data_IF_008947574650
#
_entry.id   IF_008947574650
#
_cell.length_a   1.000
_cell.length_b   1.000
_cell.length_c   1.000
_cell.angle_alpha   90.00
_cell.angle_beta   90.00
_cell.angle_gamma   90.00
#
_symmetry.space_group_name_H-M   'P 1'
#
loop_
_entity.id
_entity.type
_entity.pdbx_description
1 polymer ?
#
# COMPACT_ATOMS: atom_id res chain seq x y z
N UNK A 1 2.31 -19.43 -20.10
CA UNK A 1 3.51 -19.35 -21.22
C UNK A 1 2.92 -18.43 -21.51
N UNK A 2 3.35 -17.26 -21.44
CA UNK A 2 2.76 -15.72 -21.63
C UNK A 2 3.54 -15.44 -22.73
N UNK A 3 3.70 -15.70 -24.50
CA UNK A 3 4.56 -15.32 -25.16
C UNK A 3 3.08 -14.15 -26.63
N UNK A 4 4.43 -13.31 -26.83
CA UNK A 4 3.56 -12.56 -28.15
C UNK A 4 2.77 -13.56 -29.06
N UNK A 5 1.79 -12.98 -29.44
CA UNK A 5 1.49 -13.56 -30.70
C UNK A 5 2.46 -14.30 -31.85
N UNK A 6 2.94 -15.50 -32.15
CA UNK A 6 3.67 -15.68 -32.91
C UNK A 6 4.82 -16.35 -32.52
N UNK A 7 5.26 -16.18 -30.72
CA UNK A 7 6.70 -16.16 -30.18
C UNK A 7 6.39 -17.57 -29.11
N UNK A 8 7.32 -18.80 -29.60
CA UNK A 8 7.59 -19.88 -28.62
C UNK A 8 8.32 -19.73 -27.75
N UNK A 9 8.45 -19.24 -26.30
CA UNK A 9 9.47 -19.65 -25.36
C UNK A 9 9.34 -20.95 -25.31
N UNK A 10 10.88 -20.98 -24.79
CA UNK A 10 11.31 -22.48 -24.00
C UNK A 10 12.04 -22.04 -23.21
N UNK A 11 12.07 -23.41 -22.18
CA UNK A 11 12.85 -23.07 -20.90
C UNK A 11 13.12 -24.49 -20.39
N UNK A 12 14.74 -24.34 -20.41
CA UNK A 12 15.32 -25.81 -19.91
C UNK A 12 16.37 -25.94 -18.83
N UNK A 13 15.85 -26.98 -18.28
CA UNK A 13 16.60 -26.69 -16.57
C UNK A 13 17.60 -27.48 -16.59
N UNK A 14 18.74 -26.51 -16.06
CA UNK A 14 19.83 -26.86 -15.84
C UNK A 14 20.57 -27.49 -14.46
N UNK A 15 21.63 -28.31 -15.17
CA UNK A 15 22.20 -29.04 -13.34
C UNK A 15 22.47 -28.33 -12.35
N UNK A 16 22.64 -26.91 -12.37
CA UNK A 16 22.74 -26.21 -10.87
C UNK A 16 21.58 -25.55 -10.52
N UNK A 17 19.93 -26.47 -10.77
CA UNK A 17 19.00 -26.04 -10.11
C UNK A 17 18.83 -24.94 -10.69
N UNK A 18 19.12 -24.23 -11.97
CA UNK A 18 18.72 -22.74 -12.70
C UNK A 18 17.63 -23.12 -13.62
N UNK A 19 17.54 -22.12 -14.42
CA UNK A 19 16.44 -22.27 -15.86
C UNK A 19 17.44 -21.61 -16.90
N UNK A 20 17.47 -22.28 -17.79
CA UNK A 20 17.82 -21.10 -19.06
C UNK A 20 16.19 -21.07 -19.75
N UNK A 21 16.18 -19.48 -19.45
CA UNK A 21 15.23 -18.85 -20.47
C UNK A 21 15.40 -19.03 -22.27
N UNK A 22 14.79 -19.34 -23.27
CA UNK A 22 15.01 -19.18 -24.87
C UNK A 22 13.86 -18.22 -25.06
N UNK A 23 14.72 -17.10 -25.38
CA UNK A 23 13.41 -16.08 -26.18
C UNK A 23 14.01 -16.31 -27.71
N UNK A 24 12.70 -16.45 -28.41
CA UNK A 24 12.87 -16.08 -29.75
C UNK A 24 14.40 -15.25 -30.62
N UNK A 25 14.77 -14.23 -29.62
CA UNK A 25 15.49 -13.37 -30.19
C UNK A 25 17.22 -13.90 -29.70
N UNK A 26 17.22 -15.59 -29.59
CA UNK A 26 18.99 -16.28 -29.15
C UNK A 26 19.49 -16.02 -28.14
N UNK A 27 18.64 -15.11 -27.04
CA UNK A 27 19.68 -15.45 -25.80
C UNK A 27 18.93 -16.21 -24.81
N UNK A 28 20.07 -16.68 -24.31
CA UNK A 28 20.06 -17.87 -22.65
C UNK A 28 20.20 -17.12 -21.80
N UNK A 29 19.28 -17.11 -20.94
CA UNK A 29 19.40 -16.53 -19.61
C UNK A 29 19.56 -17.47 -18.26
N UNK A 30 20.24 -17.04 -17.93
CA UNK A 30 20.31 -18.64 -16.34
C UNK A 30 20.21 -17.84 -15.01
N UNK A 31 19.01 -18.49 -14.98
CA UNK A 31 18.49 -17.73 -13.38
C UNK A 31 18.79 -19.03 -12.75
N UNK A 32 19.29 -18.09 -11.42
CA UNK A 32 19.94 -19.10 -10.11
C UNK A 32 18.44 -19.09 -9.15
N UNK A 33 17.71 -20.25 -9.08
CA UNK A 33 16.94 -20.02 -8.55
C UNK A 33 16.80 -20.43 -7.08
N UNK A 34 17.78 -19.82 -5.82
CA UNK A 34 18.04 -19.88 -4.84
C UNK A 34 18.38 -18.57 -4.15
N UNK A 35 18.38 -17.61 -5.46
CA UNK A 35 18.22 -16.38 -5.50
C UNK A 35 16.78 -15.56 -5.61
N UNK A 36 15.81 -16.35 -6.46
CA UNK A 36 14.93 -16.37 -7.17
C UNK A 36 15.16 -15.13 -8.01
N UNK A 37 13.94 -14.82 -8.81
CA UNK A 37 13.88 -14.14 -10.16
C UNK A 37 13.89 -12.47 -9.86
N UNK A 38 13.95 -12.36 -8.32
CA UNK A 38 13.67 -11.07 -7.32
C UNK A 38 14.89 -10.37 -7.17
N UNK A 39 16.49 -11.17 -7.28
CA UNK A 39 17.65 -10.75 -6.90
C UNK A 39 18.90 -11.91 -7.59
N UNK A 40 19.13 -10.98 -8.51
CA UNK A 40 20.09 -11.26 -9.05
C UNK A 40 21.41 -10.49 -8.49
N UNK A 41 22.61 -11.47 -8.64
CA UNK A 41 23.81 -11.15 -7.98
C UNK A 41 24.34 -9.76 -8.95
N UNK A 42 23.83 -9.31 -9.78
CA UNK A 42 24.33 -8.48 -11.41
C UNK A 42 23.33 -7.06 -11.33
N UNK A 43 22.81 -6.57 -10.85
CA UNK A 43 22.30 -5.15 -11.36
C UNK A 43 21.04 -5.82 -11.97
N UNK A 44 19.88 -6.38 -11.64
CA UNK A 44 19.14 -6.94 -12.26
C UNK A 44 18.20 -6.31 -13.64
N UNK A 45 18.25 -5.03 -12.93
CA UNK A 45 17.40 -4.17 -14.39
C UNK A 45 18.31 -3.75 -15.39
N UNK A 46 19.07 -4.00 -16.34
CA UNK A 46 19.44 -2.85 -17.33
C UNK A 46 18.56 -2.50 -17.80
N UNK A 47 19.02 -1.26 -18.01
CA UNK A 47 18.03 -0.05 -18.20
C UNK A 47 17.32 -0.39 -19.24
N UNK A 48 15.99 0.16 -19.90
CA UNK A 48 15.02 -0.39 -20.79
C UNK A 48 15.74 0.40 -21.90
N UNK A 49 16.77 1.03 -22.17
CA UNK A 49 17.49 1.53 -23.44
C UNK A 49 18.37 0.11 -23.60
N UNK A 50 18.64 -0.85 -23.20
CA UNK A 50 19.42 -2.45 -23.38
C UNK A 50 18.25 -3.57 -23.65
N UNK A 51 18.73 -4.29 -24.64
CA UNK A 51 18.10 -5.35 -25.02
C UNK A 51 17.48 -6.34 -23.97
N UNK A 52 18.03 -6.23 -22.88
CA UNK A 52 17.58 -7.46 -21.45
C UNK A 52 16.24 -6.63 -21.06
N UNK A 53 16.37 -4.98 -20.37
CA UNK A 53 15.16 -4.19 -20.54
C UNK A 53 14.10 -4.03 -21.19
N UNK A 54 14.65 -4.10 -22.50
CA UNK A 54 13.43 -4.05 -23.72
C UNK A 54 12.61 -5.30 -23.07
N UNK A 55 13.23 -6.35 -23.23
CA UNK A 55 12.53 -7.86 -23.02
C UNK A 55 11.55 -7.67 -22.08
N UNK A 56 12.20 -7.80 -20.64
CA UNK A 56 11.26 -7.53 -19.76
C UNK A 56 10.06 -6.59 -19.57
N UNK A 57 10.49 -5.36 -20.30
CA UNK A 57 9.34 -3.86 -20.11
C UNK A 57 8.25 -4.72 -21.22
N UNK A 58 8.57 -5.29 -22.44
CA UNK A 58 7.64 -5.48 -23.24
C UNK A 58 6.69 -6.88 -22.60
N UNK A 59 7.52 -7.60 -22.24
CA UNK A 59 7.08 -8.46 -21.78
C UNK A 59 5.88 -8.34 -20.28
N UNK A 60 6.13 -7.53 -19.48
CA UNK A 60 5.10 -7.03 -18.52
C UNK A 60 4.15 -6.11 -19.33
N UNK A 61 4.52 -5.71 -20.33
CA UNK A 61 3.12 -4.89 -20.98
C UNK A 61 2.52 -5.31 -21.44
N UNK A 62 2.77 -6.59 -22.36
CA UNK A 62 1.86 -7.53 -22.62
C UNK A 62 1.06 -8.44 -21.77
N UNK A 63 1.75 -8.73 -20.79
CA UNK A 63 1.41 -9.50 -19.80
C UNK A 63 0.11 -9.09 -19.41
N UNK A 64 -0.07 -7.11 -18.66
CA UNK A 64 -1.13 -6.49 -18.50
C UNK A 64 -1.66 -6.62 -19.70
N UNK A 65 -1.88 -6.20 -20.70
CA UNK A 65 -2.75 -6.26 -22.19
C UNK A 65 -3.93 -7.69 -22.06
N UNK A 66 -3.02 -8.44 -21.93
CA UNK A 66 -4.36 -10.02 -21.81
C UNK A 66 -4.68 -9.95 -20.92
N UNK A 67 -4.13 -10.14 -19.46
CA UNK A 67 -4.71 -10.08 -18.11
C UNK A 67 -5.88 -9.07 -18.05
N UNK A 68 -5.80 -7.79 -18.88
CA UNK A 68 -6.97 -7.31 -18.91
C UNK A 68 -8.14 -7.45 -20.10
N UNK A 69 -7.70 -7.98 -21.06
CA UNK A 69 -8.40 -8.49 -22.54
C UNK A 69 -8.97 -9.84 -22.12
N UNK A 70 -8.29 -10.97 -21.24
CA UNK A 70 -9.03 -11.50 -20.59
C UNK A 70 -10.20 -11.49 -19.18
N UNK A 71 -9.52 -10.65 -18.67
CA UNK A 71 -10.82 -9.76 -17.79
C UNK A 71 -11.77 -8.95 -18.33
N UNK A 72 -11.91 -8.27 -19.43
CA UNK A 72 -13.39 -7.98 -19.78
C UNK A 72 -13.94 -8.41 -20.34
N UNK A 73 -13.78 -10.30 -21.08
CA UNK A 73 -14.10 -11.39 -22.21
C UNK A 73 -14.81 -12.41 -20.57
N UNK A 74 -14.30 -12.28 -19.76
CA UNK A 74 -14.38 -12.94 -18.45
C UNK A 74 -15.83 -11.96 -17.87
N UNK A 75 -16.24 -10.33 -17.79
CA UNK A 75 -16.67 -9.60 -16.86
C UNK A 75 -16.78 -9.25 -15.62
N UNK A 76 -15.17 -9.30 -15.41
CA UNK A 76 -14.09 -9.09 -14.49
C UNK A 76 -14.33 -7.68 -13.81
N UNK A 77 -14.66 -7.52 -13.00
CA UNK A 77 -14.48 -5.62 -11.88
C UNK A 77 -12.70 -5.27 -12.65
N UNK A 78 -12.97 -4.20 -12.91
CA UNK A 78 -11.75 -3.41 -13.17
C UNK A 78 -10.83 -4.04 -12.00
N UNK A 79 -9.88 -4.20 -12.98
CA UNK A 79 -8.37 -5.35 -12.57
C UNK A 79 -7.60 -3.94 -11.85
N UNK A 80 -6.98 -3.98 -10.57
CA UNK A 80 -5.89 -3.39 -10.36
C UNK A 80 -4.47 -4.50 -9.81
N UNK A 81 -3.47 -4.15 -9.88
CA UNK A 81 -2.60 -4.73 -10.14
C UNK A 81 -1.26 -4.31 -8.83
N UNK A 82 -0.79 -4.78 -8.06
CA UNK A 82 0.36 -4.81 -7.05
C UNK A 82 1.21 -4.82 -7.68
N UNK A 83 2.35 -4.14 -7.87
CA UNK A 83 3.66 -4.26 -9.09
C UNK A 83 4.64 -4.41 -8.06
N UNK A 84 4.80 -3.98 -7.23
CA UNK A 84 6.06 -4.45 -6.41
C UNK A 84 5.94 -3.90 -4.67
N UNK A 85 6.75 -4.64 -4.33
CA UNK A 85 6.57 -4.59 -2.48
C UNK A 85 8.05 -3.56 -2.55
N UNK A 86 7.85 -2.62 -2.06
CA UNK A 86 8.93 -1.82 -1.26
C UNK A 86 10.70 -1.44 -2.19
N UNK A 87 10.51 -1.19 -3.19
CA UNK A 87 11.25 -1.23 -4.37
C UNK A 87 12.82 -0.77 -4.05
N UNK A 88 13.19 -0.28 -2.54
CA UNK A 88 14.01 0.80 -1.87
C UNK A 88 15.25 0.00 -1.47
N UNK A 89 15.22 -1.47 -1.78
CA UNK A 89 16.27 -2.50 -1.41
C UNK A 89 17.45 -2.29 -2.39
N UNK A 90 17.58 -1.85 -3.78
CA UNK A 90 18.65 -1.92 -4.48
C UNK A 90 18.34 -0.85 -5.37
N UNK A 91 18.91 -0.59 -6.16
CA UNK A 91 18.98 0.42 -8.09
C UNK A 91 18.15 -0.31 -8.99
N UNK A 92 18.54 -1.72 -8.98
CA UNK A 92 18.33 -2.71 -9.81
C UNK A 92 16.95 -2.97 -9.46
N UNK A 93 16.22 -3.05 -8.28
CA UNK A 93 14.71 -3.37 -7.91
C UNK A 93 14.29 -2.12 -7.90
N UNK A 94 14.52 -0.89 -7.83
CA UNK A 94 14.32 0.16 -8.29
C UNK A 94 13.68 0.66 -9.80
N UNK A 95 14.97 0.30 -10.69
CA UNK A 95 14.56 0.05 -12.46
C UNK A 95 13.56 -0.81 -12.56
N UNK A 96 13.28 -1.95 -11.91
CA UNK A 96 12.40 -2.56 -12.24
C UNK A 96 10.87 -2.36 -11.93
N UNK A 97 10.97 -1.60 -10.58
CA UNK A 97 9.72 -0.88 -10.13
C UNK A 97 8.89 -0.03 -11.49
N UNK A 98 10.24 0.75 -11.72
CA UNK A 98 10.06 1.99 -12.52
C UNK A 98 9.33 1.33 -14.15
N UNK A 99 10.42 0.40 -14.84
CA UNK A 99 9.69 -0.54 -15.98
C UNK A 99 8.61 -1.08 -16.18
N UNK A 100 7.97 -1.21 -14.65
CA UNK A 100 6.50 -2.11 -14.35
C UNK A 100 5.61 -1.30 -13.97
N UNK A 101 6.06 -0.22 -13.59
CA UNK A 101 4.46 1.07 -13.75
C UNK A 101 4.63 1.62 -14.70
N UNK A 102 5.57 1.75 -15.47
CA UNK A 102 5.67 2.21 -17.46
C UNK A 102 5.05 1.46 -17.82
N UNK A 103 5.32 0.08 -17.91
CA UNK A 103 4.63 -0.89 -18.72
C UNK A 103 3.04 -1.14 -18.43
N UNK A 104 2.16 -0.90 -16.90
CA UNK A 104 1.20 -1.14 -16.49
C UNK A 104 0.45 0.10 -17.10
N UNK A 105 0.89 1.37 -16.73
CA UNK A 105 0.22 2.79 -17.29
C UNK A 105 0.10 2.71 -18.97
N UNK A 106 1.13 2.00 -19.35
CA UNK A 106 0.99 2.16 -20.91
C UNK A 106 0.34 0.96 -21.55
N UNK A 107 0.07 -0.44 -20.47
CA UNK A 107 -0.95 -0.77 -20.97
C UNK A 107 -2.46 -0.69 -20.55
N UNK A 108 -2.43 0.63 -20.06
CA UNK A 108 -3.73 0.90 -19.51
C UNK A 108 -4.26 0.08 -18.38
N UNK A 109 -3.17 -0.38 -17.22
CA UNK A 109 -3.51 -1.32 -16.27
C UNK A 109 -3.17 0.02 -14.90
N UNK A 110 -3.93 -0.15 -13.83
CA UNK A 110 -3.81 0.56 -13.04
C UNK A 110 -3.08 -0.11 -11.65
N UNK A 111 -1.94 0.39 -11.30
CA UNK A 111 -1.07 -0.06 -10.82
C UNK A 111 -1.10 0.36 -9.38
N UNK A 112 -1.19 -0.88 -8.51
CA UNK A 112 -0.53 0.13 -6.99
C UNK A 112 0.80 -0.63 -6.51
N UNK A 113 1.75 0.30 -5.72
CA UNK A 113 2.96 -0.09 -4.93
C UNK A 113 3.24 0.20 -3.54
N UNK A 114 3.99 -0.48 -2.87
CA UNK A 114 4.16 -0.55 -1.17
C UNK A 114 5.34 0.74 -1.31
N UNK A 115 5.65 1.86 -0.60
CA UNK A 115 6.58 2.42 -0.99
C UNK A 115 7.01 3.74 0.33
N UNK A 116 7.97 4.19 0.48
CA UNK A 116 8.24 4.96 1.36
C UNK A 116 8.42 6.49 0.79
N UNK A 117 8.42 7.28 1.25
CA UNK A 117 8.32 8.79 0.64
C UNK A 117 9.27 8.82 0.26
N UNK A 118 10.99 8.71 0.12
CA UNK A 118 12.04 8.91 -1.13
C UNK A 118 12.06 7.94 -2.13
N UNK A 119 10.77 6.90 -2.03
CA UNK A 119 10.82 6.44 -3.40
C UNK A 119 9.92 6.93 -4.65
N UNK A 120 9.27 7.64 -4.10
CA UNK A 120 7.75 8.41 -5.08
C UNK A 120 7.93 9.40 -5.12
N UNK A 121 8.15 10.72 -4.06
CA UNK A 121 8.16 11.73 -4.80
C UNK A 121 9.36 12.08 -4.98
N UNK A 122 9.95 13.68 -5.14
CA UNK A 122 11.39 14.82 -5.13
C UNK A 122 11.40 14.67 -3.60
N UNK A 123 11.61 13.88 -2.57
CA UNK A 123 12.04 14.28 -1.61
C UNK A 123 13.49 15.35 -2.01
N UNK A 124 14.01 16.13 -0.80
CA UNK A 124 15.26 16.70 -0.91
C UNK A 124 16.56 15.82 -1.49
N UNK A 125 17.08 16.42 -2.37
CA UNK A 125 18.04 15.59 -3.33
C UNK A 125 18.68 14.97 -2.47
N UNK A 126 19.72 14.78 -0.98
CA UNK A 126 20.18 14.75 0.15
C UNK A 126 19.52 13.32 0.98
N UNK A 127 18.20 13.29 0.87
CA UNK A 127 17.03 12.01 1.58
C UNK A 127 16.76 10.88 0.32
N UNK A 128 17.14 11.40 -0.79
CA UNK A 128 16.94 10.14 -1.83
C UNK A 128 17.43 8.89 -1.70
N UNK A 129 17.01 7.66 -1.60
CA UNK A 129 17.20 5.90 -1.84
C UNK A 129 18.51 5.89 -2.79
N UNK A 130 17.96 6.67 -3.87
CA UNK A 130 19.03 6.75 -4.86
C UNK A 130 19.60 7.72 -5.33
N UNK A 131 20.19 8.89 -5.20
CA UNK A 131 20.61 9.53 -5.73
C UNK A 131 20.93 9.47 -6.82
N UNK A 132 21.41 10.78 -7.87
CA UNK A 132 22.06 10.12 -9.59
C UNK A 132 23.42 9.85 -9.11
N UNK A 133 23.78 8.73 -10.21
CA UNK A 133 25.10 8.53 -10.66
C UNK A 133 25.58 7.77 -12.23
N UNK A 134 26.73 9.44 -12.36
CA UNK A 134 27.41 9.09 -13.39
C UNK A 134 26.03 10.17 -14.18
N UNK A 135 25.83 9.94 -15.08
CA UNK A 135 24.74 10.50 -16.09
C UNK A 135 23.23 9.75 -15.17
N UNK A 136 23.42 9.12 -14.76
CA UNK A 136 21.71 8.42 -14.84
C UNK A 136 21.45 9.49 -13.67
N UNK A 137 20.10 9.73 -13.97
CA UNK A 137 18.89 10.29 -12.83
C UNK A 137 18.73 10.03 -11.47
N UNK A 138 18.53 10.44 -10.85
CA UNK A 138 17.91 10.03 -9.59
C UNK A 138 17.10 8.81 -10.02
N UNK A 139 16.61 8.08 -9.13
CA UNK A 139 15.53 6.41 -9.78
C UNK A 139 14.38 7.02 -8.27
N UNK A 140 13.33 6.99 -9.11
CA UNK A 140 11.46 7.49 -8.39
C UNK A 140 10.55 6.67 -9.42
N UNK A 141 9.60 6.95 -8.48
CA UNK A 141 8.34 6.19 -9.28
C UNK A 141 7.59 6.80 -9.91
N UNK A 142 7.56 8.23 -9.94
CA UNK A 142 6.72 9.02 -10.39
C UNK A 142 7.02 9.15 -11.92
N UNK A 143 6.50 9.82 -12.64
CA UNK A 143 4.98 9.95 -12.38
C UNK A 143 4.02 8.42 -12.99
N UNK A 144 4.65 7.41 -13.03
CA UNK A 144 4.00 6.06 -13.90
C UNK A 144 3.30 5.09 -12.42
N UNK A 145 2.96 5.63 -11.27
CA UNK A 145 1.93 5.31 -9.99
C UNK A 145 0.87 5.81 -9.91
N UNK A 146 -0.15 5.01 -9.63
CA UNK A 146 -2.16 5.99 -9.82
C UNK A 146 -2.11 5.93 -8.20
N UNK A 147 -1.16 5.05 -7.24
CA UNK A 147 -1.65 4.18 -6.06
C UNK A 147 -0.53 4.26 -5.36
N UNK A 148 -0.02 4.85 -4.28
CA UNK A 148 1.15 4.33 -3.30
C UNK A 148 0.28 4.53 -2.10
N UNK A 149 1.17 3.24 -1.57
CA UNK A 149 0.86 2.39 -0.10
C UNK A 149 2.16 3.08 0.45
N UNK A 150 1.92 3.85 1.69
CA UNK A 150 2.93 3.85 1.99
C UNK A 150 2.86 3.70 3.75
N UNK A 151 4.86 3.19 3.97
CA UNK A 151 5.39 2.65 5.21
C UNK A 151 4.43 3.45 6.48
N UNK A 152 3.66 3.30 7.27
CA UNK A 152 2.86 3.90 8.30
C UNK A 152 4.23 5.25 8.55
N UNK A 153 5.21 5.44 9.06
CA UNK A 153 6.40 6.08 9.34
C UNK A 153 6.05 7.16 8.26
N UNK A 154 5.81 7.15 7.34
CA UNK A 154 6.18 7.88 6.08
C UNK A 154 4.56 8.70 5.65
N UNK A 155 3.38 8.16 6.61
CA UNK A 155 2.48 9.42 6.85
C UNK A 155 2.26 10.36 7.14
N UNK A 156 1.52 11.33 6.48
CA UNK A 156 1.02 12.56 6.82
C UNK A 156 0.46 13.79 5.75
N UNK A 157 0.39 14.83 6.42
CA UNK A 157 -0.36 15.81 6.12
C UNK A 157 0.15 16.02 4.29
N UNK A 158 1.62 16.30 4.82
CA UNK A 158 2.29 16.65 3.44
C UNK A 158 2.57 15.62 2.80
N UNK A 159 2.34 14.30 2.68
CA UNK A 159 2.48 13.00 2.09
C UNK A 159 1.37 13.29 1.47
N UNK A 160 -0.07 13.34 1.89
CA UNK A 160 -1.02 13.02 1.67
C UNK A 160 -1.48 14.45 -0.14
N UNK A 161 -1.00 15.23 1.00
CA UNK A 161 -1.50 16.55 -0.18
C UNK A 161 -0.15 16.24 -1.86
N UNK A 162 0.53 16.08 -1.39
CA UNK A 162 2.14 15.21 -2.63
C UNK A 162 1.27 14.71 -3.58
N UNK A 163 0.53 13.73 -2.71
CA UNK A 163 0.43 12.39 -3.34
C UNK A 163 -1.06 13.04 -4.58
N UNK A 164 -1.80 13.62 -3.37
CA UNK A 164 -3.09 14.29 -4.45
C UNK A 164 -3.20 15.15 -5.52
N UNK A 165 -1.65 16.12 -5.49
CA UNK A 165 -1.41 16.53 -6.46
C UNK A 165 -0.98 16.03 -7.47
N UNK A 166 -0.26 14.28 -7.50
CA UNK A 166 0.30 13.99 -8.49
C UNK A 166 -1.10 13.08 -9.35
N UNK A 167 -2.27 13.50 -8.61
CA UNK A 167 -3.55 12.72 -9.30
C UNK A 167 -3.87 11.44 -8.65
N UNK A 168 -2.79 10.61 -7.23
CA UNK A 168 -3.00 9.71 -6.78
C UNK A 168 -3.83 9.18 -5.66
N UNK A 169 -3.81 8.04 -5.89
CA UNK A 169 -4.44 7.32 -4.62
C UNK A 169 -3.62 7.20 -3.62
N UNK A 170 -3.53 7.89 -2.17
CA UNK A 170 -2.99 8.21 -1.08
C UNK A 170 -3.31 6.55 0.20
N UNK A 171 -2.68 5.73 0.23
CA UNK A 171 -3.17 4.46 0.98
C UNK A 171 -1.64 4.68 2.15
N UNK A 172 -2.16 3.17 3.05
CA UNK A 172 -0.91 2.76 3.67
C UNK A 172 -0.96 1.28 3.58
N UNK A 173 0.07 1.10 3.98
CA UNK A 173 -0.10 -0.54 4.24
C UNK A 173 0.44 -0.82 5.76
N UNK A 174 -0.60 -1.80 6.41
CA UNK A 174 -0.06 -2.39 7.89
C UNK A 174 0.59 -4.44 7.85
N UNK A 175 1.35 -3.85 8.77
CA UNK A 175 2.18 -4.84 8.84
C UNK A 175 1.90 -5.58 10.05
N UNK A 176 1.22 -7.40 9.24
CA UNK A 176 0.70 -8.13 10.86
C UNK A 176 1.84 -8.02 11.76
N UNK A 177 3.44 -7.87 11.82
CA UNK A 177 4.14 -8.99 12.65
C UNK A 177 4.09 -7.64 13.89
N UNK A 178 4.14 -8.71 15.16
CA UNK A 178 3.90 -7.25 16.64
C UNK A 178 3.52 -6.11 17.14
N UNK A 179 2.33 -6.37 16.25
CA UNK A 179 0.98 -5.20 16.11
C UNK A 179 0.55 -6.11 17.26
N UNK A 180 -0.25 -5.07 18.21
CA UNK A 180 -1.81 -5.10 18.77
C UNK A 180 -2.66 -4.72 18.35
N UNK A 181 -3.62 -5.75 18.47
CA UNK A 181 -5.37 -4.94 18.06
C UNK A 181 -5.54 -4.08 18.10
N UNK A 182 -5.39 -2.97 18.92
CA UNK A 182 -5.27 -1.54 19.49
C UNK A 182 -5.12 -0.83 18.75
N UNK A 183 -3.63 -1.01 17.81
CA UNK A 183 -2.97 -0.25 16.60
C UNK A 183 -3.28 -0.69 15.73
N UNK A 184 -3.46 -1.89 15.16
CA UNK A 184 -4.37 -2.08 14.03
C UNK A 184 -5.58 -1.53 13.91
N UNK A 185 -6.77 -1.33 14.88
CA UNK A 185 -7.68 -0.58 14.73
C UNK A 185 -7.57 0.39 14.57
N UNK A 186 -6.54 1.47 14.84
CA UNK A 186 -6.14 2.55 15.08
C UNK A 186 -5.32 3.26 13.89
N UNK A 187 -4.44 2.37 13.00
CA UNK A 187 -4.37 2.55 12.15
C UNK A 187 -5.21 2.29 10.88
N UNK A 188 -6.23 1.29 10.57
CA UNK A 188 -7.00 0.80 9.87
C UNK A 188 -8.07 1.43 9.89
N UNK A 189 -8.95 2.54 11.06
CA UNK A 189 -9.82 3.32 11.19
C UNK A 189 -9.56 4.72 11.40
N UNK A 190 -8.93 5.13 12.69
CA UNK A 190 -8.88 6.44 12.97
C UNK A 190 -7.71 7.28 12.46
N UNK A 191 -6.58 7.03 12.42
CA UNK A 191 -5.55 7.29 11.51
C UNK A 191 -5.99 7.37 9.49
N UNK A 192 -6.35 6.47 9.16
CA UNK A 192 -7.39 6.55 7.61
C UNK A 192 -7.96 7.39 7.20
N UNK A 193 -8.89 7.67 8.38
CA UNK A 193 -10.10 8.78 8.12
C UNK A 193 -9.37 9.94 8.56
N UNK A 194 -8.58 10.59 9.47
CA UNK A 194 -7.57 11.30 10.11
C UNK A 194 -6.66 12.36 8.69
N UNK A 195 -6.30 11.26 7.72
CA UNK A 195 -5.45 11.65 7.31
C UNK A 195 -6.41 11.53 5.89
N UNK A 196 -7.40 10.81 5.60
CA UNK A 196 -8.57 10.82 4.41
C UNK A 196 -7.54 9.82 3.58
N UNK A 197 -7.16 8.67 4.02
CA UNK A 197 -6.93 7.90 3.41
C UNK A 197 -7.76 7.15 2.64
N UNK A 198 -7.63 6.92 0.89
CA UNK A 198 -8.17 6.02 0.25
C UNK A 198 -8.43 4.26 0.23
N UNK A 199 -7.17 4.06 1.01
CA UNK A 199 -7.20 2.46 1.15
C UNK A 199 -6.15 2.26 1.98
N UNK A 200 -6.87 1.20 2.99
CA UNK A 200 -5.75 0.21 4.01
C UNK A 200 -5.18 -0.19 3.38
N UNK A 201 -3.99 -1.34 3.25
CA UNK A 201 -3.71 -2.88 2.58
C UNK A 201 -3.25 -3.48 4.19
N UNK A 202 -3.61 -4.65 4.42
CA UNK A 202 -3.30 -5.43 4.93
C UNK A 202 -2.07 -6.69 4.22
N UNK A 203 -0.73 -6.44 4.59
CA UNK A 203 0.74 -6.94 3.89
C UNK A 203 0.50 -8.65 3.77
N UNK A 204 -0.58 -9.36 4.92
CA UNK A 204 -0.20 -10.91 4.51
C UNK A 204 -1.58 -11.14 5.27
N UNK A 205 -2.18 -12.76 4.70
CA UNK A 205 -2.81 -13.23 4.70
C UNK A 205 -2.50 -14.40 5.02
N UNK A 206 -2.78 -15.42 6.55
CA UNK A 206 -2.97 -16.88 6.83
C UNK A 206 -1.06 -17.05 7.28
N UNK A 207 -0.06 -16.96 6.01
CA UNK A 207 0.91 -17.48 6.22
C UNK A 207 1.62 -17.20 6.76
N UNK A 208 1.99 -16.43 7.84
CA UNK A 208 2.88 -15.95 8.65
C UNK A 208 2.49 -15.40 9.97
N UNK A 209 1.19 -15.70 10.17
CA UNK A 209 1.05 -15.66 11.73
C UNK A 209 1.44 -16.37 12.69
N UNK A 210 2.34 -16.19 13.30
CA UNK A 210 2.62 -16.89 14.02
C UNK A 210 1.55 -17.26 15.19
N UNK A 211 1.62 -18.86 15.75
CA UNK A 211 0.22 -18.83 16.89
C UNK A 211 1.14 -18.23 17.88
N UNK A 212 0.57 -17.54 18.86
CA UNK A 212 0.48 -17.07 20.26
C UNK A 212 -0.66 -17.21 21.25
N UNK A 213 -0.48 -17.85 22.17
CA UNK A 213 -1.54 -18.20 23.21
C UNK A 213 -3.06 -18.90 22.66
N UNK A 214 -2.88 -19.66 21.70
CA UNK A 214 -3.32 -20.87 21.15
C UNK A 214 -4.60 -19.65 19.79
N UNK A 215 -4.05 -18.55 19.62
CA UNK A 215 -4.79 -17.30 18.89
C UNK A 215 -3.62 -17.11 17.70
N UNK A 216 -4.43 -17.20 16.36
CA UNK A 216 -3.66 -17.08 15.08
C UNK A 216 -3.79 -15.32 14.87
N UNK A 217 -2.24 -14.71 15.21
CA UNK A 217 -2.28 -13.41 15.31
C UNK A 217 -3.08 -12.88 14.06
N UNK A 218 -3.22 -13.00 13.05
CA UNK A 218 -3.63 -12.90 11.67
C UNK A 218 -5.42 -12.61 12.24
N UNK A 219 -6.16 -13.98 12.50
CA UNK A 219 -7.65 -13.53 12.62
C UNK A 219 -7.93 -12.27 13.56
N UNK A 220 -7.27 -12.09 14.72
CA UNK A 220 -6.70 -11.07 15.65
C UNK A 220 -6.50 -10.06 15.23
N UNK A 221 -5.78 -9.39 14.03
CA UNK A 221 -5.03 -8.27 13.45
C UNK A 221 -6.51 -7.89 12.52
N UNK A 222 -6.78 -8.95 11.76
CA UNK A 222 -8.03 -9.07 10.95
C UNK A 222 -9.18 -8.32 11.39
N UNK A 223 -9.76 -9.04 12.60
CA UNK A 223 -10.70 -8.68 13.20
C UNK A 223 -10.59 -7.21 13.84
N UNK A 224 -9.47 -6.53 13.85
CA UNK A 224 -9.08 -5.59 14.41
C UNK A 224 -8.99 -4.34 13.40
N UNK A 225 -8.84 -4.78 12.19
CA UNK A 225 -8.50 -3.80 11.55
C UNK A 225 -10.19 -3.35 10.00
N UNK A 226 -10.90 -4.50 10.74
CA UNK A 226 -12.65 -4.63 10.27
C UNK A 226 -13.03 -4.05 10.99
N UNK A 227 -12.65 -3.53 12.76
CA UNK A 227 -13.38 -2.44 13.37
C UNK A 227 -13.01 -1.52 13.18
N UNK A 228 -11.89 -0.90 12.56
CA UNK A 228 -11.08 -0.02 12.44
C UNK A 228 -11.88 0.60 11.31
N UNK A 229 -12.20 -0.41 10.23
CA UNK A 229 -13.01 0.02 8.72
C UNK A 229 -14.01 0.26 9.06
N UNK A 230 -14.86 0.09 10.36
CA UNK A 230 -16.38 0.13 10.81
C UNK A 230 -16.08 1.40 11.71
N UNK A 231 -15.19 1.71 12.73
CA UNK A 231 -15.15 3.11 13.33
C UNK A 231 -15.62 4.07 12.06
N UNK A 232 -14.33 4.11 10.71
CA UNK A 232 -14.40 5.20 10.48
C UNK A 232 -16.24 5.60 9.38
N UNK A 233 -16.68 4.21 8.82
CA UNK A 233 -17.90 4.05 8.35
C UNK A 233 -19.09 4.89 9.52
N UNK A 234 -18.78 5.17 10.85
CA UNK A 234 -19.89 5.68 11.83
C UNK A 234 -19.65 7.12 11.87
N UNK A 235 -17.71 7.39 11.99
CA UNK A 235 -17.27 9.03 12.10
C UNK A 235 -17.67 9.45 10.24
N UNK A 236 -17.79 9.08 9.27
CA UNK A 236 -18.38 9.51 7.99
C UNK A 236 -19.64 9.61 8.33
N UNK A 237 -20.76 8.45 8.50
CA UNK A 237 -22.35 8.91 8.86
C UNK A 237 -22.22 10.21 9.58
N UNK A 238 -21.61 10.13 10.61
CA UNK A 238 -21.76 11.52 11.82
C UNK A 238 -21.67 12.83 10.37
N UNK A 239 -20.56 12.88 9.76
CA UNK A 239 -20.37 14.12 9.05
C UNK A 239 -21.68 14.06 8.02
N UNK A 240 -21.92 13.24 7.59
CA UNK A 240 -22.90 13.26 6.27
C UNK A 240 -23.71 13.77 7.11
N UNK A 241 -24.17 13.09 7.99
CA UNK A 241 -25.49 13.16 8.97
C UNK A 241 -25.78 15.03 9.41
N UNK A 242 -24.53 15.53 9.90
CA UNK A 242 -24.46 16.80 10.04
C UNK A 242 -24.57 18.24 8.86
N UNK A 243 -23.72 17.36 7.81
CA UNK A 243 -23.76 18.37 6.43
C UNK A 243 -24.87 17.89 5.55
N UNK A 244 -26.06 17.40 5.81
CA UNK A 244 -27.53 17.34 5.38
C UNK A 244 -28.50 18.20 6.22
N UNK A 245 -27.94 18.69 7.65
CA UNK A 245 -28.27 19.93 8.11
C UNK A 245 -29.78 18.98 8.76
N UNK A 246 -29.92 17.73 8.59
CA UNK A 246 -30.90 16.88 9.61
C UNK A 246 -30.68 16.52 11.01
N UNK A 247 -32.09 17.49 11.71
CA UNK A 247 -31.65 17.45 13.43
C UNK A 247 -32.20 18.36 14.03
N UNK A 248 -32.13 18.44 15.26
CA UNK A 248 -32.18 19.82 16.19
C UNK A 248 -31.20 20.62 16.17
N UNK A 249 -30.99 21.66 16.12
CA UNK A 249 -29.74 22.92 15.64
C UNK A 249 -28.59 22.05 17.31
N UNK A 250 -29.24 21.67 18.23
CA UNK A 250 -28.40 21.49 19.45
C UNK A 250 -27.78 20.41 19.05
N UNK A 251 -28.27 19.59 18.59
CA UNK A 251 -28.04 18.22 18.42
C UNK A 251 -26.40 18.53 17.24
N UNK A 252 -26.78 18.66 16.41
CA UNK A 252 -25.57 19.15 14.86
C UNK A 252 -25.06 19.81 15.65
N UNK A 253 -24.76 20.76 16.58
CA UNK A 253 -23.86 21.95 17.22
C UNK A 253 -22.65 20.77 18.17
N UNK A 254 -23.45 19.74 18.65
CA UNK A 254 -22.94 19.08 19.88
C UNK A 254 -22.03 17.79 18.91
N UNK A 255 -22.24 17.53 17.24
CA UNK A 255 -22.00 16.41 16.60
C UNK A 255 -20.83 16.97 16.29
N UNK A 256 -20.69 17.70 15.81
CA UNK A 256 -19.57 19.05 15.46
C UNK A 256 -18.46 19.19 16.26
N UNK A 257 -18.91 19.93 17.60
CA UNK A 257 -18.04 19.85 19.05
C UNK A 257 -17.62 18.29 19.11
N UNK A 258 -18.16 17.53 18.62
CA UNK A 258 -17.62 15.68 18.57
C UNK A 258 -16.43 15.52 17.58
N UNK A 259 -16.74 16.47 16.32
CA UNK A 259 -16.42 15.68 15.68
C UNK A 259 -14.60 16.75 15.34
N UNK A 260 -15.00 17.87 15.81
CA UNK A 260 -13.92 18.89 16.07
C UNK A 260 -12.93 18.30 16.89
N UNK A 261 -13.18 17.46 18.23
CA UNK A 261 -12.72 17.12 19.33
C UNK A 261 -11.87 15.84 18.77
N UNK A 262 -12.44 14.92 18.17
CA UNK A 262 -11.79 13.85 17.35
C UNK A 262 -10.84 14.13 16.78
N UNK A 263 -10.81 15.25 16.10
CA UNK A 263 -9.50 15.49 15.09
C UNK A 263 -8.59 15.73 15.42
N UNK A 264 -8.72 16.62 16.43
CA UNK A 264 -7.91 16.97 17.52
C UNK A 264 -6.94 15.93 18.91
N UNK A 265 -7.80 14.31 18.81
CA UNK A 265 -7.48 13.72 19.62
C UNK A 265 -6.50 12.58 18.96
N UNK A 266 -7.14 12.48 17.36
CA UNK A 266 -6.36 11.90 16.88
C UNK A 266 -5.07 12.23 15.99
N UNK A 267 -3.80 12.01 16.66
CA UNK A 267 -3.03 12.21 16.12
C UNK A 267 -2.89 11.80 14.48
N UNK A 268 -1.95 12.58 13.63
CA UNK A 268 -1.82 12.19 12.06
C UNK A 268 -0.41 11.47 12.04
N UNK A 269 0.38 11.32 12.94
CA UNK A 269 1.73 10.60 13.24
C UNK A 269 1.94 9.18 14.35
N UNK A 270 1.76 8.13 13.09
CA UNK A 270 1.77 6.56 13.58
C UNK A 270 2.83 6.73 15.02
N UNK A 271 3.69 7.52 14.79
CA UNK A 271 5.21 7.16 16.03
C UNK A 271 4.07 7.57 17.30
N UNK A 272 3.51 8.73 17.40
CA UNK A 272 2.80 9.13 18.83
C UNK A 272 2.12 8.10 19.08
N UNK A 273 1.74 6.63 18.65
CA UNK A 273 0.81 5.90 19.27
C UNK A 273 1.34 4.49 19.32
N UNK A 274 2.79 4.43 18.48
CA UNK A 274 3.49 3.39 19.07
C UNK A 274 4.21 2.79 17.94
N UNK A 275 4.92 1.65 17.90
CA UNK A 275 5.86 1.04 16.68
C UNK A 275 5.88 -0.17 17.24
N UNK A 276 6.52 -1.18 15.74
CA UNK A 276 7.03 -2.46 16.61
C UNK A 276 8.11 -2.33 16.25
N UNK A 277 8.96 -2.51 17.64
CA UNK A 277 10.79 -2.68 17.93
C UNK A 277 11.09 -3.76 17.08
N UNK A 278 11.84 -3.46 15.91
CA UNK A 278 12.22 -3.98 14.85
C UNK A 278 13.51 -5.01 15.16
N UNK A 279 13.44 -4.68 16.51
CA UNK A 279 14.79 -5.88 17.78
C UNK A 279 13.80 -6.82 17.57
N UNK A 280 13.26 -6.80 18.52
CA UNK A 280 12.20 -7.67 19.74
C UNK A 280 10.70 -8.21 19.08
N UNK A 281 10.51 -7.40 18.06
CA UNK A 281 9.34 -7.74 16.81
C UNK A 281 8.25 -7.12 18.12
N UNK A 282 8.27 -6.49 18.92
CA UNK A 282 7.09 -6.16 20.18
C UNK A 282 6.46 -4.71 19.83
N UNK A 283 5.29 -4.55 20.14
CA UNK A 283 4.70 -3.50 19.78
C UNK A 283 5.06 -2.88 21.41
N UNK A 284 5.52 -1.51 20.88
CA UNK A 284 6.21 0.08 21.91
C UNK A 284 5.04 0.76 21.44
N UNK A 285 4.34 0.94 23.02
CA UNK A 285 3.43 1.88 22.59
C UNK A 285 3.89 3.32 22.97
N UNK A 286 3.25 4.35 22.15
CA UNK A 286 3.38 6.00 21.79
C UNK A 286 3.07 6.44 22.91
N UNK A 287 3.83 7.87 23.38
CA UNK A 287 3.25 8.98 24.12
C UNK A 287 1.60 9.01 24.33
N UNK A 288 1.18 9.11 22.88
CA UNK A 288 -0.30 9.38 22.91
C UNK A 288 -1.54 8.16 22.20
N UNK A 289 -1.05 7.18 22.94
CA UNK A 289 -1.33 5.32 22.66
C UNK A 289 -2.72 5.95 23.61
N UNK A 290 -3.39 5.47 22.72
CA UNK A 290 -4.99 5.11 23.56
C UNK A 290 -4.91 3.70 24.92
N UNK A 291 -5.64 3.65 25.52
CA UNK A 291 -6.40 2.54 26.30
C UNK A 291 -7.61 2.00 25.02
N UNK A 292 -7.37 0.47 25.45
CA UNK A 292 -8.57 -0.43 24.06
C UNK A 292 -9.88 0.07 24.63
N UNK A 293 -10.33 0.60 25.54
CA UNK A 293 -11.64 1.31 26.02
C UNK A 293 -11.82 2.53 25.59
N UNK A 294 -10.84 3.02 25.25
CA UNK A 294 -10.86 4.40 24.43
C UNK A 294 -11.88 4.05 23.18
N UNK A 295 -11.51 3.22 22.01
CA UNK A 295 -11.95 2.86 21.09
C UNK A 295 -13.16 1.85 21.11
N UNK A 296 -13.57 1.99 21.97
CA UNK A 296 -15.22 1.99 22.04
C UNK A 296 -16.44 3.14 22.46
N UNK A 297 -15.39 3.90 23.33
CA UNK A 297 -16.29 4.89 23.88
C UNK A 297 -16.59 5.83 22.82
N UNK A 298 -15.16 6.00 21.96
CA UNK A 298 -15.75 7.16 20.40
C UNK A 298 -16.70 6.34 19.95
N UNK A 299 -16.60 4.83 19.97
CA UNK A 299 -17.38 4.58 18.73
C UNK A 299 -18.96 4.47 19.66
N UNK A 300 -18.98 3.92 20.46
CA UNK A 300 -20.34 4.55 21.32
C UNK A 300 -20.43 6.02 21.11
N UNK A 301 -19.63 7.31 21.56
CA UNK A 301 -20.17 8.60 21.49
C UNK A 301 -20.47 8.92 20.21
N UNK A 302 -19.89 8.57 19.08
CA UNK A 302 -20.39 8.34 17.71
C UNK A 302 -21.40 7.67 17.46
N UNK A 303 -22.12 6.73 17.64
CA UNK A 303 -23.52 6.11 17.49
C UNK A 303 -24.30 7.05 18.16
N UNK A 304 -24.38 7.58 19.53
CA UNK A 304 -25.07 8.45 20.19
C UNK A 304 -25.18 9.54 19.56
N UNK A 305 -24.13 10.62 18.88
CA UNK A 305 -24.58 11.57 18.32
C UNK A 305 -25.31 11.21 17.23
N UNK A 306 -25.17 9.92 16.04
CA UNK A 306 -25.94 10.16 14.99
C UNK A 306 -27.54 9.65 15.63
N UNK A 307 -27.46 8.79 16.44
CA UNK A 307 -29.03 8.45 16.84
C UNK A 307 -29.87 9.69 17.37
N UNK A 308 -28.94 10.99 18.05
CA UNK A 308 -29.74 12.04 18.38
C UNK A 308 -30.08 13.03 17.36
N UNK A 309 -29.52 12.91 16.53
CA UNK A 309 -29.73 13.59 14.81
C UNK A 309 -31.09 13.25 14.14
N UNK A 310 -31.14 11.99 14.45
CA UNK A 310 -32.01 10.82 14.08
C UNK A 310 -33.60 11.10 14.67
N UNK A 311 -33.93 11.54 15.87
CA UNK A 311 -34.78 12.04 17.07
C UNK A 311 -35.61 13.29 16.46
N UNK A 312 -36.69 13.44 16.18
CA UNK A 312 -37.58 14.61 15.38
C UNK A 312 -37.30 15.81 16.40
N UNK A 313 -37.94 16.65 15.77
CA UNK A 313 -37.24 18.58 16.98
C UNK A 313 -38.74 18.16 17.95
#
# INVERSE_FOLDING_TARGET
MCGLPGESWSARSTPHHGYELFHPLGVALEVDRHRGPYYPARDPAAPPTTRYGRIVYEGWKQAFREILSLGRERGWPPLWFYLIDEPHHSRGAMRLAILMARAAQEAGADGMITCNEPTVSEPDPDKRWFPPVGDEPALMLEPWVKTRCYHNRYLGPETRERTRQAGDRYGTYINIYGNQPASTRYLAGFLAWRLGLDLVMLWQRKNASKELEGVRVWLRDWEAAREGIDDIRYIEALERAVESGVGAPGAIAKARELLARLEREIVPTPEEIGYVDGVTGRWVPGKRAWAPERYDEIRAEVARAIAALGEAP
#
